data_IF_394118508218
#
_entry.id   IF_394118508218
#
_cell.length_a   1.000
_cell.length_b   1.000
_cell.length_c   1.000
_cell.angle_alpha   90.00
_cell.angle_beta   90.00
_cell.angle_gamma   90.00
#
_symmetry.space_group_name_H-M   'P 1'
#
loop_
_entity.id
_entity.type
_entity.pdbx_description
1 polymer ?
#
# COMPACT_ATOMS: atom_id res chain seq x y z
N UNK A 1 22.58 0.31 13.84
CA UNK A 1 22.16 -1.29 13.45
C UNK A 1 20.69 -0.21 12.26
N UNK A 2 20.47 -1.14 11.31
CA UNK A 2 19.14 -0.71 10.45
C UNK A 2 18.22 -1.04 11.91
N UNK A 3 16.74 -0.31 11.17
CA UNK A 3 15.71 0.05 11.94
C UNK A 3 14.40 -0.88 11.00
N UNK A 4 14.89 -1.28 9.57
CA UNK A 4 13.98 -1.84 8.87
C UNK A 4 14.74 -2.88 8.29
N UNK A 5 14.09 -4.27 7.50
CA UNK A 5 14.44 -5.69 7.18
C UNK A 5 14.18 -5.03 5.92
N UNK A 6 14.83 -5.67 4.61
CA UNK A 6 14.90 -5.38 3.52
C UNK A 6 14.33 -6.57 2.70
N UNK A 7 13.77 -6.55 1.76
CA UNK A 7 13.26 -8.17 1.58
C UNK A 7 13.06 -8.12 -0.16
N UNK A 8 13.43 -9.44 -0.81
CA UNK A 8 12.87 -9.47 -2.04
C UNK A 8 13.30 -8.98 -3.35
N UNK A 9 13.35 -8.31 -4.14
CA UNK A 9 13.74 -7.19 -5.12
C UNK A 9 13.99 -6.20 -4.62
N UNK A 10 13.89 -5.41 -3.18
CA UNK A 10 14.29 -3.74 -2.90
C UNK A 10 15.71 -3.69 -2.93
N UNK A 11 15.87 -2.86 -3.26
CA UNK A 11 17.10 -2.43 -3.44
C UNK A 11 17.33 -0.63 -2.42
N UNK A 12 18.93 -0.55 -2.10
CA UNK A 12 18.66 0.80 -1.43
C UNK A 12 19.55 1.79 -2.49
N UNK A 13 19.10 3.04 -2.35
CA UNK A 13 19.98 4.15 -2.45
C UNK A 13 20.24 4.77 -1.83
N UNK A 14 21.25 6.18 -1.67
CA UNK A 14 21.17 7.47 -0.83
C UNK A 14 19.93 7.98 -0.87
N UNK A 15 18.92 8.26 -2.00
CA UNK A 15 17.82 8.95 -1.82
C UNK A 15 16.56 7.99 -1.85
N UNK A 16 16.72 6.94 -1.83
CA UNK A 16 14.94 6.22 -2.15
C UNK A 16 15.43 4.88 -1.95
N UNK A 17 14.37 3.97 -1.19
CA UNK A 17 14.29 3.13 -1.04
C UNK A 17 13.53 2.86 -2.11
N UNK A 18 13.92 1.37 -3.40
CA UNK A 18 13.16 0.70 -4.24
C UNK A 18 12.57 -0.67 -4.03
N UNK A 19 11.05 -0.55 -3.67
CA UNK A 19 10.88 -1.74 -3.66
C UNK A 19 10.72 -3.27 -5.01
N UNK A 20 10.68 -2.59 -6.07
CA UNK A 20 10.22 -3.21 -7.29
C UNK A 20 11.39 -1.82 -8.39
N UNK A 21 11.96 -2.82 -9.52
CA UNK A 21 12.10 -2.04 -10.69
C UNK A 21 11.00 -2.07 -11.71
N UNK A 22 11.31 -1.05 -12.68
CA UNK A 22 10.23 -1.41 -13.92
C UNK A 22 10.31 -2.57 -14.66
N UNK A 23 10.69 -3.73 -13.98
CA UNK A 23 10.67 -5.52 -14.96
C UNK A 23 9.13 -6.25 -14.11
N UNK A 24 9.41 -6.87 -15.06
CA UNK A 24 7.92 -8.20 -14.38
C UNK A 24 8.63 -9.01 -13.59
N UNK A 25 7.79 -9.43 -12.96
CA UNK A 25 7.53 -10.26 -12.26
C UNK A 25 8.06 -10.09 -11.03
N UNK A 26 8.23 -9.01 -9.98
CA UNK A 26 8.87 -8.79 -9.07
C UNK A 26 8.35 -8.52 -8.01
N UNK A 27 8.91 -9.52 -6.66
CA UNK A 27 8.14 -8.63 -5.35
C UNK A 27 9.39 -7.79 -4.79
N UNK A 28 8.99 -6.77 -4.23
CA UNK A 28 9.73 -6.22 -2.96
C UNK A 28 8.95 -5.94 -1.92
N UNK A 29 9.74 -5.90 -0.60
CA UNK A 29 9.06 -5.65 0.80
C UNK A 29 10.35 -4.76 1.97
N UNK A 30 9.44 -4.30 2.49
CA UNK A 30 10.33 -3.53 3.55
C UNK A 30 9.78 -3.68 5.21
N UNK A 31 10.46 -3.81 6.34
CA UNK A 31 9.73 -4.42 7.45
C UNK A 31 10.18 -3.73 8.38
N UNK A 32 9.56 -2.80 9.51
CA UNK A 32 10.12 -2.16 10.67
C UNK A 32 10.50 -3.35 11.82
N UNK A 33 11.25 -3.53 12.25
CA UNK A 33 11.86 -4.13 13.32
C UNK A 33 11.23 -4.65 14.77
N UNK A 34 10.44 -2.94 15.02
CA UNK A 34 10.04 -2.78 15.85
C UNK A 34 8.31 -3.25 16.20
N UNK A 35 8.06 -3.65 17.34
CA UNK A 35 6.59 -3.70 17.16
C UNK A 35 6.05 -2.30 17.56
N UNK A 36 5.12 -1.84 16.81
CA UNK A 36 4.11 -0.41 17.14
C UNK A 36 3.31 -0.43 17.92
N UNK A 37 3.59 -0.36 19.36
CA UNK A 37 2.64 -0.05 20.44
C UNK A 37 2.15 1.77 21.16
N UNK A 38 1.84 2.41 19.66
CA UNK A 38 1.10 3.51 19.72
C UNK A 38 -0.07 2.93 19.97
N UNK A 39 -1.01 3.49 20.31
CA UNK A 39 -2.68 3.52 20.20
C UNK A 39 -3.04 4.14 19.07
N UNK A 40 -2.34 5.66 18.99
CA UNK A 40 -2.99 6.64 18.28
C UNK A 40 -1.74 7.02 17.56
N UNK A 41 -1.62 6.74 16.08
CA UNK A 41 -0.47 7.13 15.46
C UNK A 41 -0.90 7.86 13.92
N UNK A 42 -0.13 7.97 13.10
CA UNK A 42 -0.09 8.67 12.05
C UNK A 42 1.01 8.20 10.91
N UNK A 43 0.94 8.18 9.89
CA UNK A 43 2.44 7.40 9.33
C UNK A 43 2.61 8.29 8.03
N UNK A 44 3.43 9.19 7.46
CA UNK A 44 3.50 10.01 6.38
C UNK A 44 4.34 9.10 5.49
N UNK A 45 3.70 9.15 4.24
CA UNK A 45 4.68 7.84 3.23
C UNK A 45 4.97 9.17 2.04
N UNK A 46 6.40 9.63 2.11
CA UNK A 46 6.86 10.19 0.80
C UNK A 46 6.89 8.95 -0.16
N UNK A 47 6.25 8.37 -1.13
CA UNK A 47 6.20 7.52 -2.26
C UNK A 47 6.57 8.33 -3.74
N UNK A 48 7.07 6.93 -4.51
CA UNK A 48 6.80 7.49 -6.33
C UNK A 48 6.44 6.52 -6.56
N UNK A 49 5.27 6.08 -7.23
CA UNK A 49 5.37 5.28 -8.71
C UNK A 49 5.69 5.71 -9.60
N UNK A 50 6.73 5.08 -10.91
CA UNK A 50 6.71 5.85 -12.05
C UNK A 50 7.21 4.73 -12.76
N UNK A 51 6.96 4.87 -14.16
CA UNK A 51 7.83 3.91 -14.83
C UNK A 51 7.35 4.37 -16.80
N UNK A 52 7.91 3.30 -17.63
CA UNK A 52 8.07 4.07 -18.90
C UNK A 52 7.09 2.89 -19.73
N UNK A 53 6.04 1.97 -19.02
CA UNK A 53 4.82 1.29 -19.66
C UNK A 53 3.83 2.39 -20.42
N UNK A 54 3.25 1.93 -21.62
CA UNK A 54 2.82 2.62 -22.31
C UNK A 54 1.05 2.51 -22.39
N UNK A 55 0.66 3.51 -22.23
CA UNK A 55 -0.96 3.29 -22.09
C UNK A 55 -1.04 2.81 -20.73
N UNK A 56 -1.97 2.44 -20.41
CA UNK A 56 -2.61 1.34 -19.21
C UNK A 56 -1.72 -0.21 -19.05
N UNK A 57 -0.55 -0.49 -19.64
CA UNK A 57 0.16 -1.56 -19.38
C UNK A 57 1.72 -1.59 -18.07
N UNK A 58 1.05 -1.25 -16.96
CA UNK A 58 1.91 -1.01 -15.71
C UNK A 58 0.66 -1.16 -14.77
N UNK A 59 1.81 -2.26 -13.76
CA UNK A 59 1.27 -2.74 -12.46
C UNK A 59 2.26 -3.25 -11.68
N UNK A 60 1.68 -3.21 -10.09
CA UNK A 60 0.23 -4.04 -10.13
C UNK A 60 -0.04 -2.50 -9.09
N UNK A 61 1.40 -2.26 -8.07
CA UNK A 61 1.08 -1.10 -7.17
C UNK A 61 1.83 -1.45 -6.03
N UNK A 62 1.60 -0.77 -4.99
CA UNK A 62 1.86 -0.61 -3.46
C UNK A 62 1.07 -1.37 -2.95
N UNK A 63 1.32 -1.90 -1.40
CA UNK A 63 0.65 -2.02 -0.17
C UNK A 63 1.25 -2.02 1.07
N UNK A 64 0.95 -0.98 1.57
CA UNK A 64 1.50 -0.17 3.24
C UNK A 64 0.62 -1.01 4.17
N UNK A 65 1.49 -1.77 5.59
CA UNK A 65 0.92 -2.38 6.27
C UNK A 65 1.11 -2.12 7.79
N UNK A 66 0.36 -2.48 8.48
CA UNK A 66 0.40 -2.57 9.66
C UNK A 66 -0.31 -4.03 10.27
N UNK A 67 0.83 -4.90 10.57
CA UNK A 67 0.15 -6.28 10.58
C UNK A 67 0.89 -7.26 11.74
N UNK A 68 0.07 -8.01 11.81
CA UNK A 68 0.54 -9.09 13.10
C UNK A 68 2.47 -10.03 12.32
N UNK A 69 2.07 -10.12 11.32
CA UNK A 69 3.41 -11.02 11.09
C UNK A 69 4.07 -9.74 9.62
N UNK A 70 5.56 -10.08 10.07
CA UNK A 70 6.30 -9.24 9.15
C UNK A 70 7.10 -10.45 8.22
N UNK A 71 7.94 -9.91 7.23
CA UNK A 71 8.68 -10.69 6.18
C UNK A 71 8.63 -12.11 5.56
N UNK A 72 7.02 -12.06 5.10
CA UNK A 72 6.27 -13.07 4.49
C UNK A 72 5.76 -12.43 3.36
N UNK A 73 6.63 -12.87 2.34
CA UNK A 73 6.01 -12.67 0.89
C UNK A 73 5.03 -13.16 0.30
N UNK A 74 4.33 -12.81 -0.67
CA UNK A 74 3.10 -13.45 -1.30
C UNK A 74 2.39 -12.37 -2.62
N UNK A 75 1.21 -13.31 -2.94
CA UNK A 75 0.54 -12.48 -3.79
C UNK A 75 0.52 -11.25 -3.85
N UNK A 76 0.39 -10.72 -2.68
CA UNK A 76 -0.65 -9.18 -2.38
C UNK A 76 0.11 -8.17 -2.59
N UNK A 77 0.43 -7.58 -3.62
CA UNK A 77 1.36 -6.40 -3.98
C UNK A 77 2.90 -7.28 -3.15
N UNK A 78 3.34 -8.16 -3.09
CA UNK A 78 4.64 -8.63 -2.85
C UNK A 78 4.83 -9.11 -1.49
N UNK A 79 3.40 -9.16 -0.57
CA UNK A 79 3.35 -10.07 0.35
C UNK A 79 2.16 -11.05 0.89
N UNK A 80 2.38 -11.78 2.12
CA UNK A 80 1.12 -12.41 2.11
C UNK A 80 0.09 -12.30 1.96
N UNK A 81 -1.08 -13.27 1.60
CA UNK A 81 -2.77 -12.96 1.75
C UNK A 81 -2.61 -13.70 3.24
N UNK A 82 -4.48 -13.48 3.67
CA UNK A 82 -4.60 -14.31 4.74
C UNK A 82 -3.89 -13.22 6.11
N UNK A 83 -3.26 -11.89 5.64
CA UNK A 83 -3.04 -11.24 7.12
C UNK A 83 -3.94 -11.07 8.26
N UNK A 84 -3.39 -10.72 9.05
CA UNK A 84 -3.80 -9.93 10.24
C UNK A 84 -3.58 -8.79 10.49
N UNK A 85 -4.15 -7.55 10.64
CA UNK A 85 -4.03 -6.20 10.53
C UNK A 85 -4.86 -5.39 9.78
N UNK A 86 -4.19 -4.32 9.01
CA UNK A 86 -4.54 -3.27 7.93
C UNK A 86 -3.63 -3.20 6.88
N UNK A 87 -4.50 -3.24 5.71
CA UNK A 87 -3.81 -3.09 4.60
C UNK A 87 -4.02 -1.60 3.89
N UNK A 88 -3.35 -0.96 3.15
CA UNK A 88 -3.30 0.31 2.45
C UNK A 88 -3.28 0.00 1.07
N UNK A 89 -4.05 -0.50 0.26
CA UNK A 89 -3.32 -0.81 -1.17
C UNK A 89 -3.43 0.83 -2.04
N UNK A 90 -2.25 0.77 -2.94
CA UNK A 90 -2.33 2.09 -4.25
C UNK A 90 -2.18 1.20 -5.39
N UNK A 91 -3.66 0.87 -5.68
CA UNK A 91 -3.63 -0.25 -7.00
C UNK A 91 -3.39 0.84 -7.86
N UNK A 92 -2.66 0.10 -8.98
CA UNK A 92 -2.63 1.09 -10.02
C UNK A 92 -3.00 0.14 -11.68
N UNK A 93 -3.29 -1.05 -11.28
CA UNK A 93 -3.96 -1.66 -12.67
C UNK A 93 -5.09 -2.01 -12.63
N UNK A 94 -6.06 -2.37 -13.42
CA UNK A 94 -7.57 -2.20 -13.49
C UNK A 94 -7.23 -4.26 -13.50
N UNK A 95 -7.88 -5.21 -12.99
CA UNK A 95 -7.44 -6.64 -13.18
C UNK A 95 -8.93 -6.82 -13.28
N UNK A 96 -9.88 -6.20 -12.58
CA UNK A 96 -11.64 -6.47 -12.73
C UNK A 96 -11.42 -5.87 -14.27
N UNK A 97 -12.14 -6.66 -15.49
CA UNK A 97 -12.66 -6.53 -16.57
C UNK A 97 -14.27 -5.50 -16.09
N UNK A 98 -15.32 -5.74 -15.53
CA UNK A 98 -16.04 -5.23 -15.14
C UNK A 98 -16.16 -3.88 -14.03
N UNK A 99 -15.29 -3.68 -13.51
CA UNK A 99 -14.86 -2.56 -12.61
C UNK A 99 -15.40 -1.36 -13.05
N UNK A 100 -16.01 -0.41 -11.99
CA UNK A 100 -17.10 0.69 -12.23
C UNK A 100 -15.86 1.61 -11.53
N UNK A 101 -14.58 1.16 -10.83
CA UNK A 101 -13.54 2.05 -10.41
C UNK A 101 -12.78 2.59 -11.23
N UNK A 102 -11.68 4.02 -11.08
CA UNK A 102 -11.03 4.22 -11.73
C UNK A 102 -9.87 4.62 -11.40
N UNK A 103 -8.68 4.02 -11.91
CA UNK A 103 -7.52 3.72 -11.90
C UNK A 103 -6.70 4.49 -11.87
N UNK A 104 -5.33 5.05 -10.94
CA UNK A 104 -5.33 4.10 -9.87
C UNK A 104 -5.81 4.30 -8.64
N UNK A 105 -6.39 3.70 -7.94
CA UNK A 105 -7.46 3.12 -6.64
C UNK A 105 -6.58 2.80 -5.63
N UNK A 106 -6.78 3.88 -4.42
CA UNK A 106 -6.73 3.78 -3.14
C UNK A 106 -7.81 3.34 -2.16
N UNK A 107 -7.47 1.65 -1.85
CA UNK A 107 -8.42 1.25 -0.89
C UNK A 107 -7.74 0.18 0.61
N UNK A 108 -8.52 0.81 1.49
CA UNK A 108 -8.24 0.25 2.85
C UNK A 108 -9.03 -1.27 3.27
N UNK A 109 -8.03 -2.34 3.56
CA UNK A 109 -8.29 -3.95 3.88
C UNK A 109 -8.27 -4.19 5.02
N UNK A 110 -9.02 -4.74 6.27
CA UNK A 110 -8.81 -5.11 7.74
C UNK A 110 -9.02 -5.98 7.59
N UNK A 111 -7.91 -7.41 7.67
CA UNK A 111 -8.23 -9.05 8.19
C UNK A 111 -7.91 -9.57 9.31
N UNK A 112 -8.90 -10.21 9.52
CA UNK A 112 -8.29 -11.36 11.02
C UNK A 112 -7.50 -12.40 10.95
N UNK A 113 -7.13 -12.61 8.97
CA UNK A 113 -6.25 -13.90 9.03
C UNK A 113 -7.57 -14.83 8.00
N UNK A 114 -9.16 -14.59 7.59
CA UNK A 114 -9.71 -15.11 7.17
C UNK A 114 -10.00 -14.99 5.76
N UNK A 115 -9.99 -13.35 5.71
CA UNK A 115 -9.95 -13.32 4.31
C UNK A 115 -8.97 -12.71 3.31
N UNK A 116 -9.08 -13.71 2.17
CA UNK A 116 -8.47 -13.60 0.95
C UNK A 116 -8.49 -12.11 0.26
N UNK A 117 -7.20 -11.45 -0.55
CA UNK A 117 -7.18 -10.54 -1.38
C UNK A 117 -7.26 -11.01 -2.57
N UNK A 118 -8.97 -10.76 -3.73
CA UNK A 118 -8.84 -11.41 -4.99
C UNK A 118 -8.40 -10.52 -5.61
N UNK A 119 -7.09 -10.41 -6.08
CA UNK A 119 -6.72 -10.02 -7.09
C UNK A 119 -7.07 -9.67 -8.82
N UNK A 120 -7.11 -10.81 -8.78
CA UNK A 120 -8.08 -10.80 -10.11
C UNK A 120 -9.27 -9.72 -9.99
N UNK A 121 -9.74 -9.31 -8.82
CA UNK A 121 -10.92 -8.41 -8.72
C UNK A 121 -10.61 -7.38 -8.29
N UNK A 122 -9.28 -6.77 -8.10
CA UNK A 122 -8.75 -5.88 -6.92
C UNK A 122 -9.38 -6.00 -5.86
N UNK A 123 -9.27 -6.79 -4.95
CA UNK A 123 -9.99 -6.51 -3.93
C UNK A 123 -11.60 -6.35 -3.63
N UNK A 124 -11.84 -6.15 -4.64
CA UNK A 124 -13.85 -5.77 -4.51
C UNK A 124 -14.50 -5.98 -3.62
N UNK A 125 -14.38 -7.60 -2.83
CA UNK A 125 -14.88 -8.34 -1.66
C UNK A 125 -14.89 -7.84 -1.39
N UNK A 126 -13.28 -7.58 -0.42
CA UNK A 126 -12.88 -7.38 0.67
C UNK A 126 -12.43 -5.95 1.13
N UNK A 127 -12.64 -4.73 0.14
CA UNK A 127 -13.10 -3.76 0.27
C UNK A 127 -13.59 -2.80 1.61
N UNK A 128 -12.87 -1.72 2.32
CA UNK A 128 -13.77 -1.69 3.59
C UNK A 128 -14.29 0.22 3.05
N UNK A 129 -13.11 0.99 2.11
CA UNK A 129 -13.03 1.94 1.48
C UNK A 129 -12.17 2.43 0.70
N UNK A 130 -12.44 3.28 -0.01
CA UNK A 130 -11.69 3.79 -1.17
C UNK A 130 -12.10 4.48 -1.81
N UNK A 131 -10.63 5.53 -2.61
CA UNK A 131 -10.98 6.60 -3.66
C UNK A 131 -10.18 6.33 -4.82
N UNK A 132 -10.62 6.80 -6.08
CA UNK A 132 -9.59 7.02 -7.05
C UNK A 132 -8.60 8.32 -6.68
N UNK A 133 -7.14 8.03 -6.85
CA UNK A 133 -6.13 9.06 -7.18
C UNK A 133 -5.18 8.97 -8.13
N UNK A 134 -5.02 10.11 -8.55
CA UNK A 134 -4.00 9.92 -9.66
C UNK A 134 -2.06 10.21 -9.37
N UNK A 135 -1.45 9.34 -8.90
CA UNK A 135 -0.45 9.27 -8.06
C UNK A 135 0.86 8.47 -8.76
N UNK A 136 0.49 8.29 -10.43
CA UNK A 136 1.40 7.62 -11.26
C UNK A 136 2.25 8.88 -11.62
N UNK A 137 3.13 8.44 -12.18
CA UNK A 137 4.18 9.16 -12.85
C UNK A 137 3.84 10.99 -12.76
N UNK A 138 4.04 11.42 -11.61
CA UNK A 138 3.59 12.74 -11.28
C UNK A 138 5.11 13.53 -11.40
N UNK A 139 5.53 14.56 -11.78
CA UNK A 139 6.73 15.46 -12.07
C UNK A 139 7.02 16.42 -10.50
N UNK A 140 6.27 16.13 -9.64
CA UNK A 140 6.25 16.19 -8.25
C UNK A 140 6.23 15.57 -7.47
N UNK A 141 6.79 15.66 -5.86
CA UNK A 141 6.23 14.33 -4.71
C UNK A 141 4.98 14.13 -4.54
N UNK A 142 5.21 13.36 -4.41
CA UNK A 142 3.70 12.11 -3.52
C UNK A 142 3.62 11.96 -2.46
N UNK A 143 2.97 12.30 -1.61
CA UNK A 143 2.98 11.87 -0.56
C UNK A 143 1.63 10.93 -0.22
N UNK A 144 1.34 10.23 0.72
CA UNK A 144 0.05 9.49 1.53
C UNK A 144 0.33 9.80 2.99
N UNK A 145 -0.90 10.15 3.81
CA UNK A 145 -0.94 9.74 5.23
C UNK A 145 -1.78 8.91 5.69
N UNK A 146 -1.84 8.12 6.69
CA UNK A 146 -2.34 7.00 7.05
C UNK A 146 -2.62 7.06 8.46
N UNK A 147 -3.44 7.77 9.30
CA UNK A 147 -4.26 7.85 10.21
C UNK A 147 -5.07 7.27 11.13
N UNK A 148 -4.66 6.74 12.09
CA UNK A 148 -5.26 6.02 13.04
C UNK A 148 -5.18 6.03 14.30
N UNK A 149 -6.61 6.30 15.07
CA UNK A 149 -6.62 7.27 16.32
C UNK A 149 -8.61 6.84 17.16
N UNK A 150 -8.22 5.97 17.94
CA UNK A 150 -9.37 5.88 18.52
C UNK A 150 -10.41 5.44 17.67
N UNK A 151 -10.34 4.07 16.95
CA UNK A 151 -10.72 3.44 16.34
C UNK A 151 -11.38 4.39 14.35
N UNK A 152 -10.84 5.43 14.73
CA UNK A 152 -10.99 6.21 13.01
C UNK A 152 -9.92 6.16 12.48
N UNK A 153 -10.07 5.18 11.36
CA UNK A 153 -8.95 5.49 10.66
C UNK A 153 -9.09 6.53 8.70
N UNK A 154 -8.31 7.52 8.99
CA UNK A 154 -8.00 8.46 8.08
C UNK A 154 -7.14 7.82 7.20
N UNK A 155 -7.18 7.99 5.78
CA UNK A 155 -6.26 7.91 4.69
C UNK A 155 -6.51 9.07 3.56
N UNK A 156 -5.45 10.16 3.46
CA UNK A 156 -4.94 11.50 2.56
C UNK A 156 -4.01 11.51 2.00
N UNK A 157 -3.88 12.25 0.60
CA UNK A 157 -3.12 12.45 0.13
C UNK A 157 -2.61 13.42 -0.52
N UNK A 158 -1.87 13.77 -0.58
CA UNK A 158 -1.01 14.97 -1.31
C UNK A 158 -0.45 14.53 -2.67
N UNK A 159 -0.90 14.92 -3.78
CA UNK A 159 -0.59 14.37 -5.49
C UNK A 159 -0.75 15.70 -5.93
N UNK A 160 -1.20 16.99 -5.81
CA UNK A 160 -0.93 18.25 -6.47
C UNK A 160 -0.27 19.42 -6.52
N UNK A 161 0.77 19.14 -5.66
CA UNK A 161 1.85 20.00 -5.54
C UNK A 161 1.39 21.18 -4.79
N UNK A 162 0.05 21.01 -4.02
CA UNK A 162 -0.37 22.14 -2.94
C UNK A 162 0.35 22.02 -1.50
N UNK A 163 0.85 20.98 -0.89
CA UNK A 163 1.04 21.33 0.00
C UNK A 163 0.02 21.04 1.47
N UNK A 164 -0.93 20.10 0.10
CA UNK A 164 -2.50 20.14 1.03
C UNK A 164 -2.77 18.29 1.16
N UNK A 165 -3.54 17.96 2.51
CA UNK A 165 -4.02 16.99 2.31
C UNK A 165 -5.12 17.03 1.88
N UNK A 166 -5.39 16.16 0.96
CA UNK A 166 -6.77 15.71 0.06
C UNK A 166 -7.45 14.17 1.07
N UNK A 167 -8.59 14.83 1.52
CA UNK A 167 -9.08 13.67 2.19
C UNK A 167 -9.56 12.33 0.86
N UNK A 168 -9.01 10.97 1.40
CA UNK A 168 -9.30 9.84 0.32
C UNK A 168 -10.11 8.94 1.01
N UNK A 169 -10.28 8.75 2.10
CA UNK A 169 -11.02 7.49 3.01
C UNK A 169 -11.23 8.09 4.92
N UNK A 170 -12.31 8.28 4.85
CA UNK A 170 -12.63 8.76 6.66
C UNK A 170 -13.63 7.91 6.88
N UNK A 171 -12.83 6.36 7.93
CA UNK A 171 -14.07 5.66 8.32
C UNK A 171 -13.52 5.30 10.25
N UNK A 172 -15.13 5.15 11.04
CA UNK A 172 -15.03 5.32 11.69
C UNK A 172 -14.97 3.04 12.43
N UNK A 173 -14.98 2.92 13.20
CA UNK A 173 -14.98 1.53 14.10
C UNK A 173 -14.44 0.42 13.40
N UNK A 174 -12.80 0.87 13.04
CA UNK A 174 -11.67 0.49 12.68
C UNK A 174 -11.37 -0.16 14.29
N UNK A 175 -10.96 -1.14 14.58
CA UNK A 175 -10.27 -2.25 15.56
C UNK A 175 -8.91 -2.44 15.30
N UNK A 176 -8.06 -2.01 15.60
CA UNK A 176 -6.59 -2.96 15.49
C UNK A 176 -5.76 -2.77 16.86
N UNK A 177 -5.30 -4.42 16.97
CA UNK A 177 -4.42 -4.31 18.27
C UNK A 177 -3.36 -3.21 17.96
N UNK A 178 -2.57 -3.25 19.28
CA UNK A 178 -1.23 -2.39 19.45
C UNK A 178 -0.22 -4.18 19.09
N UNK A 179 1.14 -3.49 18.83
CA UNK A 179 2.40 -4.84 18.72
C UNK A 179 1.90 -5.53 17.18
N UNK A 180 1.79 -4.50 16.32
CA UNK A 180 1.90 -4.72 15.17
C UNK A 180 2.79 -4.58 14.41
N UNK A 181 3.40 -4.55 13.12
CA UNK A 181 4.60 -3.83 12.66
C UNK A 181 3.64 -3.53 11.23
N UNK A 182 4.64 -1.78 11.25
CA UNK A 182 4.74 -1.18 9.79
C UNK A 182 5.62 -1.74 8.81
N UNK A 183 4.78 -1.84 7.83
CA UNK A 183 5.64 -2.51 6.32
C UNK A 183 5.39 -2.07 5.39
N UNK A 184 6.09 -1.94 3.97
CA UNK A 184 5.87 -1.71 2.93
C UNK A 184 6.21 -2.65 1.66
N UNK A 185 5.04 -2.91 0.77
CA UNK A 185 5.36 -4.03 -0.21
C UNK A 185 4.91 -3.33 -1.23
N UNK A 186 5.89 -4.20 -2.74
CA UNK A 186 5.20 -3.60 -4.12
C UNK A 186 5.59 -5.18 -4.79
N UNK A 187 4.61 -5.20 -5.80
CA UNK A 187 4.71 -6.48 -6.85
C UNK A 187 4.51 -5.71 -8.32
N UNK A 188 5.25 -6.90 -9.14
CA UNK A 188 4.99 -6.16 -10.71
C UNK A 188 4.45 -7.50 -11.08
N UNK A 189 3.44 -7.11 -12.10
CA UNK A 189 2.89 -9.01 -12.89
C UNK A 189 3.95 -9.02 -13.83
N UNK A 190 2.92 -9.52 -15.06
CA UNK A 190 3.14 -9.61 -16.60
C UNK A 190 3.51 -8.48 -17.65
N UNK A 191 3.56 -7.29 -16.78
CA UNK A 191 3.50 -6.28 -17.28
C UNK A 191 4.70 -5.47 -17.49
#
# INVERSE_FOLDING_TARGET
>A
MPLWDFQGSTMLTSQYVRLTPDERSKEGSIWNHQPCFLKDWEMHVHFKVHGTGKKNLHGDGIALWYTRDRLVPGPVFGSKDNFHGLAIFLDTYPNDETTERVFPYISVMVNNGSLSYDHSKDGRWTELAGCTADFRNRDHDTFLAVRYSRGRLTVMTDLEDKNEWKNCIDITGVRLPTGYYFGASAGTGDL
#
